data_IF_912127820060
#
_entry.id   IF_912127820060
#
_cell.length_a   1.000
_cell.length_b   1.000
_cell.length_c   1.000
_cell.angle_alpha   90.00
_cell.angle_beta   90.00
_cell.angle_gamma   90.00
#
_symmetry.space_group_name_H-M   'P 1'
#
loop_
_entity.id
_entity.type
_entity.pdbx_description
1 polymer ?
#
# COMPACT_ATOMS: atom_id res chain seq x y z
N UNK A 1 4.58 -13.93 16.23
CA UNK A 1 6.02 -13.88 15.56
C UNK A 1 7.15 -13.49 16.10
N UNK A 2 8.26 -13.99 15.81
CA UNK A 2 9.60 -13.72 16.41
C UNK A 2 10.19 -12.62 15.69
N UNK A 3 10.11 -11.26 15.95
CA UNK A 3 10.54 -9.96 15.51
C UNK A 3 11.65 -9.58 15.78
N UNK A 4 12.73 -9.05 14.87
CA UNK A 4 13.77 -9.02 14.88
C UNK A 4 13.89 -7.02 14.92
N UNK A 5 13.08 -6.24 15.90
CA UNK A 5 12.75 -4.69 15.57
C UNK A 5 13.47 -4.38 15.84
N UNK A 6 14.91 -4.11 16.58
CA UNK A 6 16.44 -3.24 15.88
C UNK A 6 16.48 -3.42 14.45
N UNK A 7 16.60 -4.22 13.94
CA UNK A 7 17.36 -4.52 12.95
C UNK A 7 16.03 -4.52 11.31
N UNK A 8 14.55 -4.23 12.18
CA UNK A 8 13.49 -4.07 11.01
C UNK A 8 13.66 -2.37 11.07
N UNK A 9 13.44 -1.58 12.21
CA UNK A 9 14.36 0.03 12.57
C UNK A 9 15.09 0.34 11.64
N UNK A 10 16.61 -0.33 11.61
CA UNK A 10 17.99 0.05 11.01
C UNK A 10 17.26 -0.33 9.30
N UNK A 11 16.94 -1.14 8.95
CA UNK A 11 16.31 -1.44 7.62
C UNK A 11 15.59 -0.05 7.14
N UNK A 12 14.19 0.32 8.38
CA UNK A 12 13.66 1.44 7.79
C UNK A 12 14.47 2.33 8.22
N UNK A 13 15.73 2.64 8.47
CA UNK A 13 16.57 4.27 8.12
C UNK A 13 17.09 4.28 7.33
N UNK A 14 17.26 3.12 6.68
CA UNK A 14 17.96 3.27 5.32
C UNK A 14 17.65 3.57 4.20
N UNK A 15 18.08 4.40 3.01
CA UNK A 15 17.47 4.64 2.19
C UNK A 15 16.92 3.68 1.17
N UNK A 16 15.93 3.20 1.19
CA UNK A 16 14.68 2.50 0.89
C UNK A 16 14.28 3.29 -0.14
N UNK A 17 14.12 3.02 -1.73
CA UNK A 17 13.29 3.35 -2.37
C UNK A 17 11.76 3.23 -1.99
N UNK A 18 11.25 4.71 -2.11
CA UNK A 18 9.64 4.73 -1.88
C UNK A 18 9.02 4.73 -3.40
N UNK A 19 8.02 4.44 -3.60
CA UNK A 19 6.72 4.58 -4.59
C UNK A 19 6.37 6.21 -4.70
N UNK A 20 6.76 6.91 -5.54
CA UNK A 20 6.28 7.96 -5.25
C UNK A 20 4.98 8.57 -5.92
N UNK A 21 4.36 7.32 -6.86
CA UNK A 21 2.87 7.39 -7.39
C UNK A 21 1.83 7.97 -5.97
N UNK A 22 1.06 9.01 -6.95
CA UNK A 22 0.06 9.73 -6.32
C UNK A 22 -1.47 8.66 -5.14
N UNK A 23 -1.03 6.94 -5.38
CA UNK A 23 -1.98 6.61 -4.39
C UNK A 23 -1.17 6.07 -3.31
N UNK A 24 0.50 5.86 -3.21
CA UNK A 24 1.36 5.71 -2.61
C UNK A 24 1.51 7.26 -1.68
N UNK A 25 1.49 8.29 -2.26
CA UNK A 25 1.60 9.42 -1.60
C UNK A 25 0.25 9.62 -0.97
N UNK A 26 -0.78 9.47 -1.35
CA UNK A 26 -2.03 9.30 -0.50
C UNK A 26 -2.07 8.72 1.06
N UNK A 27 -1.14 7.62 0.79
CA UNK A 27 -1.54 6.35 1.54
C UNK A 27 -0.56 7.06 2.85
N UNK A 28 0.27 7.31 2.51
CA UNK A 28 1.61 7.67 3.58
C UNK A 28 1.06 8.99 4.22
N UNK A 29 0.41 9.69 3.13
CA UNK A 29 -0.25 11.13 4.13
C UNK A 29 -1.40 10.99 5.03
N UNK A 30 -2.52 10.19 4.81
CA UNK A 30 -3.75 9.78 5.70
C UNK A 30 -3.97 8.56 6.26
N UNK A 31 -2.98 7.51 6.06
CA UNK A 31 -3.11 6.23 7.11
C UNK A 31 -3.01 6.36 8.23
N UNK A 32 -2.05 7.64 9.00
CA UNK A 32 -1.92 7.87 9.99
C UNK A 32 -3.29 8.54 10.67
N UNK A 33 -4.36 9.05 10.49
CA UNK A 33 -5.14 9.91 10.59
C UNK A 33 -6.24 9.13 10.68
N UNK A 34 -6.38 8.43 9.76
CA UNK A 34 -7.72 7.12 9.29
C UNK A 34 -7.26 5.90 10.34
N UNK A 35 -6.01 5.62 10.52
CA UNK A 35 -5.83 3.85 11.57
C UNK A 35 -4.73 4.42 12.36
N UNK A 36 -4.93 5.00 12.90
CA UNK A 36 -4.05 5.18 14.38
C UNK A 36 -3.58 4.17 14.73
N UNK A 37 -4.31 3.18 15.28
CA UNK A 37 -3.57 1.70 15.54
C UNK A 37 -2.76 0.79 14.87
N UNK A 38 -3.29 0.75 13.16
CA UNK A 38 -2.49 0.17 12.36
C UNK A 38 -0.81 0.89 11.93
N UNK A 39 -0.71 2.19 12.37
CA UNK A 39 0.53 2.75 12.17
C UNK A 39 1.17 2.70 13.67
N UNK A 40 0.75 2.40 14.83
CA UNK A 40 1.23 1.70 15.89
C UNK A 40 1.57 0.34 16.21
N UNK A 41 1.22 0.14 15.57
CA UNK A 41 0.85 -2.14 15.35
C UNK A 41 2.55 -1.69 14.97
N UNK A 42 2.12 -1.13 13.31
CA UNK A 42 3.83 -1.16 12.04
C UNK A 42 4.72 -0.41 12.97
N UNK A 43 4.86 0.39 13.97
CA UNK A 43 6.32 0.83 14.66
C UNK A 43 6.59 0.57 15.87
N UNK A 44 5.47 -0.79 16.66
CA UNK A 44 5.91 -1.33 18.05
C UNK A 44 6.73 -2.65 17.03
N UNK A 45 6.60 -2.90 15.86
CA UNK A 45 7.30 -4.11 15.22
C UNK A 45 8.42 -3.37 14.25
N UNK A 46 9.17 -2.38 14.75
CA UNK A 46 9.85 -1.31 13.91
C UNK A 46 9.69 -1.31 12.63
N UNK A 47 8.73 -1.04 11.96
CA UNK A 47 8.18 -0.60 11.13
C UNK A 47 8.08 0.40 10.16
N UNK A 48 8.54 1.39 9.64
CA UNK A 48 8.01 2.55 9.37
C UNK A 48 7.00 2.83 8.02
N UNK A 49 5.43 2.91 8.81
CA UNK A 49 4.82 3.48 7.78
C UNK A 49 4.48 3.82 6.62
N UNK A 50 5.55 4.57 6.76
CA UNK A 50 5.31 5.70 5.84
C UNK A 50 6.22 5.08 4.25
N UNK A 51 7.13 3.80 4.11
CA UNK A 51 7.77 3.34 3.46
C UNK A 51 7.15 1.79 3.29
N UNK A 52 5.67 1.65 2.38
CA UNK A 52 5.31 0.12 1.87
C UNK A 52 6.40 -0.14 0.83
N UNK A 53 6.55 -1.64 1.12
CA UNK A 53 6.99 -2.52 -0.12
C UNK A 53 6.69 -2.47 -1.18
N UNK A 54 5.35 -3.07 -1.07
CA UNK A 54 4.61 -2.67 -2.57
C UNK A 54 3.01 -2.24 -1.70
N UNK A 55 2.61 -1.59 -2.91
CA UNK A 55 1.12 -1.21 -2.53
C UNK A 55 -0.23 -1.96 -3.92
N UNK A 56 -1.11 -2.16 -3.31
CA UNK A 56 -1.59 -2.83 -4.53
C UNK A 56 -3.43 -2.19 -4.19
N UNK A 57 -3.59 -1.28 -5.02
CA UNK A 57 -4.57 -0.43 -4.79
C UNK A 57 -5.65 0.03 -6.08
N UNK A 58 -7.04 0.24 -5.62
CA UNK A 58 -8.15 0.28 -6.72
C UNK A 58 -9.14 1.86 -6.39
N UNK A 59 -8.78 2.85 -7.11
CA UNK A 59 -9.49 3.89 -6.96
C UNK A 59 -11.22 3.92 -7.42
N UNK A 60 -11.96 4.56 -6.08
CA UNK A 60 -13.38 4.52 -6.23
C UNK A 60 -13.19 6.53 -6.85
N UNK A 61 -14.14 6.36 -7.58
CA UNK A 61 -14.64 7.81 -8.29
C UNK A 61 -15.72 8.27 -7.49
N UNK A 62 -17.07 7.29 -7.35
CA UNK A 62 -17.85 7.82 -6.41
C UNK A 62 -17.98 8.84 -5.23
N UNK A 63 -17.38 8.12 -4.77
CA UNK A 63 -16.58 8.39 -3.14
C UNK A 63 -15.22 9.24 -2.94
N UNK A 64 -14.73 9.33 -4.44
CA UNK A 64 -13.52 10.25 -4.20
C UNK A 64 -12.57 9.13 -3.03
N UNK A 65 -12.02 8.16 -2.98
CA UNK A 65 -11.19 7.38 -2.16
C UNK A 65 -10.29 6.38 -3.28
N UNK A 66 -9.69 5.94 -2.03
CA UNK A 66 -9.02 4.68 -3.28
C UNK A 66 -8.91 3.41 -1.76
N UNK A 67 -9.39 2.14 -2.36
CA UNK A 67 -9.03 0.79 -1.75
C UNK A 67 -7.97 0.61 -1.47
N UNK A 68 -7.60 -0.15 -0.42
CA UNK A 68 -5.93 -0.45 -0.91
C UNK A 68 -6.14 -1.62 -0.62
N UNK A 69 -5.72 -2.79 -1.63
CA UNK A 69 -5.88 -4.49 -1.41
C UNK A 69 -4.70 -5.06 -0.81
N UNK A 70 -4.18 -4.67 -0.89
CA UNK A 70 -2.56 -4.63 0.08
C UNK A 70 -1.34 -4.04 -0.16
N UNK A 71 -1.09 -3.90 1.06
CA UNK A 71 0.53 -2.85 1.88
C UNK A 71 1.25 -3.89 2.29
N UNK A 72 2.29 -4.03 1.42
CA UNK A 72 3.34 -4.88 1.83
C UNK A 72 4.24 -4.19 2.59
N UNK A 73 4.99 -4.80 3.68
CA UNK A 73 6.03 -4.52 4.72
C UNK A 73 7.37 -5.16 5.00
N UNK A 74 8.49 -5.02 4.77
CA UNK A 74 9.23 -6.13 5.04
C UNK A 74 9.91 -6.25 6.71
N UNK A 75 9.81 -7.37 7.41
CA UNK A 75 9.78 -7.14 8.95
C UNK A 75 11.01 -8.78 8.85
N UNK A 76 12.14 -8.01 10.23
CA UNK A 76 13.23 -9.48 10.29
C UNK A 76 12.52 -10.00 11.20
N UNK A 77 13.46 -11.54 11.03
CA UNK A 77 12.64 -12.52 12.11
C UNK A 77 12.18 -13.41 11.25
N UNK A 78 11.65 -13.85 12.30
CA UNK A 78 10.26 -15.49 11.30
C UNK A 78 9.01 -15.24 11.97
N UNK A 79 8.33 -16.06 11.35
CA UNK A 79 6.75 -15.86 10.74
C UNK A 79 6.45 -16.96 11.69
N UNK A 80 5.12 -17.27 12.48
CA UNK A 80 4.53 -18.05 12.75
C UNK A 80 3.45 -18.72 12.23
N UNK A 81 3.32 -19.64 11.63
CA UNK A 81 2.32 -19.98 10.52
C UNK A 81 0.73 -19.64 10.90
N UNK A 82 0.64 -19.32 12.15
CA UNK A 82 -0.69 -19.79 13.09
C UNK A 82 -1.30 -18.04 13.33
N UNK A 83 -0.55 -17.10 12.73
CA UNK A 83 -0.86 -15.31 13.26
C UNK A 83 -1.57 -15.11 12.51
N UNK A 84 -2.69 -14.94 12.28
CA UNK A 84 -3.52 -13.81 11.60
C UNK A 84 -4.05 -12.84 12.63
N UNK A 85 -3.56 -11.83 12.11
CA UNK A 85 -3.89 -10.72 13.08
C UNK A 85 -4.65 -10.19 12.58
N UNK A 86 -6.10 -9.86 13.07
CA UNK A 86 -7.50 -8.91 12.50
C UNK A 86 -7.50 -7.38 14.23
N UNK A 87 -7.00 -6.61 13.30
CA UNK A 87 -7.48 -5.45 14.05
C UNK A 87 -8.09 -4.39 13.31
N UNK A 88 -9.75 -3.97 14.19
CA UNK A 88 -10.66 -2.92 13.97
C UNK A 88 -10.99 -2.86 12.30
N UNK A 89 -11.24 -4.68 11.90
CA UNK A 89 -11.66 -5.00 10.66
C UNK A 89 -10.35 -4.75 9.41
N UNK A 90 -8.94 -4.78 10.07
CA UNK A 90 -7.97 -4.62 9.12
C UNK A 90 -7.42 -6.42 9.49
N UNK A 91 -7.09 -6.53 8.00
CA UNK A 91 -6.17 -7.91 7.99
C UNK A 91 -4.77 -7.88 7.75
N UNK A 92 -3.84 -8.75 8.58
CA UNK A 92 -2.67 -8.69 8.61
C UNK A 92 -1.67 -9.99 8.67
N UNK A 93 -1.45 -10.29 7.72
CA UNK A 93 -0.56 -11.68 7.72
C UNK A 93 0.24 -11.74 7.29
N UNK A 94 0.89 -12.94 6.77
CA UNK A 94 1.98 -13.17 5.99
C UNK A 94 1.65 -13.66 4.53
N UNK A 95 2.65 -12.45 3.86
CA UNK A 95 2.48 -12.14 2.16
C UNK A 95 3.20 -13.57 1.59
N UNK A 96 2.13 -14.27 0.92
CA UNK A 96 2.67 -15.39 -0.08
C UNK A 96 3.17 -14.79 -1.16
N UNK A 97 2.90 -14.03 -1.58
CA UNK A 97 3.31 -13.60 -2.99
C UNK A 97 3.82 -11.87 -2.61
N UNK A 98 5.01 -11.76 -3.13
CA UNK A 98 5.76 -10.31 -3.15
C UNK A 98 7.10 -10.13 -3.78
N UNK A 99 7.64 -9.31 -4.34
CA UNK A 99 8.33 -9.22 -5.06
C UNK A 99 9.97 -9.78 -4.59
N UNK A 100 10.94 -10.37 -5.21
CA UNK A 100 12.32 -10.41 -4.71
C UNK A 100 12.64 -9.63 -3.61
N UNK A 101 12.90 -10.23 -2.51
CA UNK A 101 13.49 -8.77 -1.32
C UNK A 101 15.22 -8.27 -1.46
N UNK A 102 15.60 -9.24 -2.27
CA UNK A 102 17.16 -9.32 -2.13
C UNK A 102 17.75 -9.07 -0.54
N UNK A 103 16.93 -9.60 0.40
CA UNK A 103 17.80 -9.45 1.51
C UNK A 103 17.74 -11.39 2.39
N UNK A 104 19.30 -11.38 2.64
CA UNK A 104 20.12 -12.96 3.00
C UNK A 104 19.61 -12.91 4.21
N UNK A 105 19.17 -11.91 5.46
CA UNK A 105 18.95 -12.35 6.75
C UNK A 105 17.69 -12.87 6.86
N UNK A 106 17.04 -13.44 8.14
CA UNK A 106 15.72 -14.08 7.97
C UNK A 106 15.10 -13.20 8.02
N UNK A 107 13.74 -12.97 6.93
CA UNK A 107 12.67 -11.89 7.21
C UNK A 107 11.55 -12.39 6.93
N UNK A 108 10.61 -12.26 6.86
CA UNK A 108 9.33 -12.34 6.37
C UNK A 108 8.44 -10.87 5.50
N UNK A 109 7.73 -10.97 4.85
CA UNK A 109 6.64 -10.02 4.34
C UNK A 109 5.36 -9.81 4.97
N UNK A 110 4.84 -9.06 5.61
CA UNK A 110 3.40 -9.10 5.67
C UNK A 110 2.47 -8.32 5.15
N UNK A 111 1.51 -8.84 4.88
CA UNK A 111 0.53 -7.90 3.64
C UNK A 111 -0.83 -7.48 4.96
N UNK A 112 -1.26 -6.25 4.19
CA UNK A 112 -2.08 -5.96 5.13
C UNK A 112 -3.14 -5.19 3.87
N UNK A 113 -4.40 -5.55 4.20
CA UNK A 113 -5.56 -5.24 2.99
C UNK A 113 -6.72 -4.85 3.97
N UNK A 114 -7.94 -4.70 2.90
CA UNK A 114 -9.36 -3.74 3.16
C UNK A 114 -8.68 -2.51 4.01
N UNK A 115 -8.00 -1.66 3.76
CA UNK A 115 -7.83 -0.28 3.92
C UNK A 115 -8.45 0.62 3.14
N UNK A 116 -9.00 1.41 3.22
CA UNK A 116 -10.30 2.24 2.68
C UNK A 116 -9.84 3.85 3.18
N UNK A 117 -9.32 4.58 2.13
CA UNK A 117 -8.75 6.15 2.37
C UNK A 117 -9.06 6.97 1.55
N UNK A 118 -9.54 8.05 2.15
CA UNK A 118 -10.07 9.33 1.40
C UNK A 118 -8.80 10.04 0.50
N UNK A 119 -9.44 10.69 -0.71
CA UNK A 119 -8.60 11.44 -0.71
C UNK A 119 -8.55 12.65 -0.23
N UNK A 120 -6.90 12.89 -0.05
CA UNK A 120 -6.29 13.44 0.93
C UNK A 120 -5.38 14.47 0.40
N UNK A 121 -4.88 14.09 -0.51
CA UNK A 121 -3.73 14.94 -1.62
C UNK A 121 -4.31 16.53 -2.08
N UNK A 122 -3.57 17.67 -2.16
CA UNK A 122 -3.88 18.97 -2.55
C UNK A 122 -4.36 18.69 -4.12
N UNK A 123 -3.74 17.96 -5.25
CA UNK A 123 -4.12 17.88 -6.13
C UNK A 123 -5.46 17.29 -6.39
N UNK A 124 -6.39 17.80 -7.05
CA UNK A 124 -7.57 16.85 -7.43
C UNK A 124 -8.24 15.96 -7.51
N UNK A 125 -8.81 15.09 -7.04
CA UNK A 125 -9.03 13.59 -7.48
C UNK A 125 -8.86 12.66 -8.97
N UNK A 126 -9.98 13.95 -9.99
CA UNK A 126 -9.60 13.67 -10.96
C UNK A 126 -8.89 14.12 -12.01
N UNK A 127 -7.73 15.05 -11.42
CA UNK A 127 -6.82 15.47 -12.12
C UNK A 127 -5.48 13.99 -11.91
N UNK A 128 -5.71 13.43 -10.59
CA UNK A 128 -5.42 12.28 -10.35
C UNK A 128 -4.79 10.85 -10.72
N UNK A 129 -6.75 10.56 -10.96
CA UNK A 129 -6.90 9.54 -12.07
C UNK A 129 -8.11 9.93 -12.85
N UNK A 130 -7.55 10.69 -13.92
CA UNK A 130 -8.09 10.98 -15.04
C UNK A 130 -8.98 10.34 -15.73
N UNK A 131 -10.51 10.33 -16.43
CA UNK A 131 -11.75 9.43 -16.80
C UNK A 131 -11.01 9.01 -17.82
N UNK A 132 -11.00 7.83 -17.94
CA UNK A 132 -10.36 6.55 -19.55
C UNK A 132 -11.39 7.30 -20.13
N UNK A 133 -10.85 7.93 -21.20
CA UNK A 133 -11.40 8.19 -22.66
C UNK A 133 -11.78 7.18 -23.25
N UNK A 134 -13.13 6.97 -23.02
CA UNK A 134 -14.19 6.07 -24.24
C UNK A 134 -13.76 6.26 -25.65
N UNK A 135 -12.87 5.50 -26.37
CA UNK A 135 -12.43 5.70 -27.62
C UNK A 135 -14.15 6.00 -28.30
N UNK A 136 -14.24 6.69 -29.00
CA UNK A 136 -15.53 6.34 -29.52
C UNK A 136 -15.63 5.62 -30.65
N UNK A 137 -16.20 4.60 -30.71
CA UNK A 137 -15.86 4.00 -32.11
C UNK A 137 -16.20 4.33 -33.72
N UNK A 138 -17.63 5.29 -32.92
CA UNK A 138 -18.02 6.13 -33.96
C UNK A 138 -17.16 6.82 -34.60
N UNK A 139 -16.01 7.51 -33.91
CA UNK A 139 -15.61 8.70 -34.74
C UNK A 139 -14.07 7.95 -35.88
N UNK A 140 -13.95 6.47 -35.36
CA UNK A 140 -13.19 5.65 -36.64
C UNK A 140 -14.08 5.24 -37.46
N UNK A 141 -15.12 5.36 -38.10
CA UNK A 141 -16.23 4.94 -38.86
C UNK A 141 -16.42 6.29 -39.44
N UNK A 142 -16.72 7.38 -39.04
CA UNK A 142 -16.58 8.47 -39.71
C UNK A 142 -15.67 9.24 -40.60
N UNK A 143 -14.14 8.64 -39.90
CA UNK A 143 -12.70 8.87 -40.82
C UNK A 143 -12.89 8.31 -41.91
N UNK A 144 -13.69 7.25 -42.31
CA UNK A 144 -13.09 6.55 -43.38
C UNK A 144 -14.21 6.44 -44.29
N UNK A 145 -15.13 7.80 -44.49
CA UNK A 145 -15.87 7.86 -45.62
C UNK A 145 -15.56 9.63 -46.22
N UNK A 146 -14.51 10.31 -45.74
CA UNK A 146 -14.05 11.51 -46.37
C UNK A 146 -12.33 11.00 -47.50
#
# INVERSE_FOLDING_TARGET
MNVNIEKTKDYYKSNLEVCSCVACENYINTVSQTYPELVDFLQSIGVDYRKPFETFWLENREDQSIYYEGIQYVVFGEWNQDFMYSLDNIRIFCSGTHRVTNINDKHFVIDIDDIHLKWGLQKEFSEAFPPIKKKNLIEKIFRRQK
#
